data_IF_933014499926
#
_entry.id   IF_933014499926
#
_cell.length_a   1.000
_cell.length_b   1.000
_cell.length_c   1.000
_cell.angle_alpha   90.00
_cell.angle_beta   90.00
_cell.angle_gamma   90.00
#
_symmetry.space_group_name_H-M   'P 1'
#
loop_
_entity.id
_entity.type
_entity.pdbx_description
1 polymer ?
#
# COMPACT_ATOMS: atom_id res chain seq x y z
N UNK A 1 -8.79 25.93 -31.03
CA UNK A 1 -8.03 25.82 -29.86
C UNK A 1 -8.03 24.30 -28.69
N UNK A 2 -8.69 23.39 -29.68
CA UNK A 2 -8.69 22.08 -28.72
C UNK A 2 -7.76 21.52 -28.78
N UNK A 3 -6.99 21.42 -30.64
CA UNK A 3 -6.18 20.90 -30.85
C UNK A 3 -4.22 21.16 -30.06
N UNK A 4 -4.51 22.25 -29.61
CA UNK A 4 -3.61 23.11 -28.76
C UNK A 4 -3.31 22.52 -27.55
N UNK A 5 -4.77 22.62 -26.83
CA UNK A 5 -4.91 21.75 -25.24
C UNK A 5 -4.48 20.34 -25.35
N UNK A 6 -4.73 19.31 -26.57
CA UNK A 6 -4.14 18.31 -26.46
C UNK A 6 -3.14 18.09 -26.70
N UNK A 7 -2.31 18.99 -27.63
CA UNK A 7 -0.87 19.03 -27.72
C UNK A 7 -0.10 19.33 -26.00
N UNK A 8 -0.82 20.40 -26.07
CA UNK A 8 0.15 20.63 -24.35
C UNK A 8 -0.58 19.72 -23.36
N UNK A 9 -1.56 19.31 -23.26
CA UNK A 9 -1.86 18.24 -22.55
C UNK A 9 -0.87 16.39 -22.36
N UNK A 10 -0.59 16.43 -23.57
CA UNK A 10 0.00 15.25 -24.37
C UNK A 10 1.89 15.28 -23.53
N UNK A 11 2.29 17.00 -24.07
CA UNK A 11 3.43 17.66 -23.30
C UNK A 11 3.64 16.92 -22.07
N UNK A 12 2.82 17.59 -20.99
CA UNK A 12 2.55 17.59 -19.88
C UNK A 12 2.76 16.38 -19.23
N UNK A 13 2.02 15.03 -20.19
CA UNK A 13 2.19 13.85 -19.58
C UNK A 13 3.33 13.24 -20.05
N UNK A 14 4.19 13.58 -20.80
CA UNK A 14 5.60 13.13 -21.31
C UNK A 14 6.24 13.43 -20.12
N UNK A 15 6.14 14.74 -19.91
CA UNK A 15 7.45 15.41 -19.26
C UNK A 15 7.01 14.74 -17.83
N UNK A 16 5.70 14.38 -16.93
CA UNK A 16 5.39 13.96 -15.77
C UNK A 16 6.18 12.34 -15.87
N UNK A 17 5.78 11.68 -17.03
CA UNK A 17 6.21 9.97 -17.01
C UNK A 17 8.04 10.25 -17.33
N UNK A 18 8.63 11.19 -17.89
CA UNK A 18 9.90 11.03 -17.88
C UNK A 18 10.85 11.71 -16.23
N UNK A 19 10.01 12.35 -15.72
CA UNK A 19 10.19 12.59 -14.21
C UNK A 19 10.08 11.32 -13.23
N UNK A 20 9.31 10.78 -13.41
CA UNK A 20 8.85 9.48 -12.67
C UNK A 20 10.00 8.35 -12.72
N UNK A 21 10.10 8.36 -14.23
CA UNK A 21 11.36 7.16 -14.25
C UNK A 21 12.51 7.80 -14.03
N UNK A 22 12.89 9.00 -14.08
CA UNK A 22 14.54 9.49 -13.38
C UNK A 22 14.27 9.77 -12.04
N UNK A 23 13.51 9.69 -11.19
CA UNK A 23 13.02 9.55 -9.98
C UNK A 23 13.12 8.12 -9.45
N UNK A 24 12.87 6.98 -10.07
CA UNK A 24 12.98 5.48 -10.34
C UNK A 24 13.99 5.30 -10.47
N UNK A 25 14.89 5.94 -11.48
CA UNK A 25 16.24 5.67 -12.06
C UNK A 25 17.14 5.68 -10.48
N UNK A 26 17.18 7.00 -10.29
CA UNK A 26 17.76 7.44 -8.95
C UNK A 26 17.94 6.52 -7.33
N UNK A 27 16.46 6.17 -7.70
CA UNK A 27 15.92 5.46 -6.33
C UNK A 27 16.50 3.76 -6.21
N UNK A 28 15.83 3.32 -7.38
CA UNK A 28 16.58 1.73 -7.77
C UNK A 28 17.64 1.89 -8.21
N UNK A 29 18.84 2.56 -8.32
CA UNK A 29 19.84 2.34 -9.64
C UNK A 29 19.93 1.46 -10.49
N UNK A 30 19.03 1.57 -11.33
CA UNK A 30 18.53 0.92 -12.46
C UNK A 30 19.43 1.49 -13.96
N UNK A 31 20.14 0.85 -14.79
CA UNK A 31 20.57 0.99 -16.30
C UNK A 31 19.17 1.20 -16.93
N UNK A 32 19.83 2.26 -18.01
CA UNK A 32 18.89 2.92 -18.95
C UNK A 32 18.05 1.49 -19.75
N UNK A 33 18.54 0.25 -19.87
CA UNK A 33 17.83 -1.06 -20.55
C UNK A 33 17.05 -1.08 -19.30
N UNK A 34 17.52 -1.26 -17.62
CA UNK A 34 16.39 -2.18 -16.87
C UNK A 34 14.89 -1.29 -16.88
N UNK A 35 15.81 0.43 -16.97
CA UNK A 35 14.18 1.12 -17.12
C UNK A 35 13.46 1.02 -18.42
N UNK A 36 14.20 0.90 -19.28
CA UNK A 36 13.46 0.93 -20.66
C UNK A 36 12.40 -0.57 -20.57
N UNK A 37 13.05 -1.48 -19.66
CA UNK A 37 12.10 -3.06 -19.59
C UNK A 37 10.97 -2.86 -18.60
N UNK A 38 11.86 -2.12 -17.06
CA UNK A 38 10.31 -1.60 -16.15
C UNK A 38 9.42 -0.73 -16.78
N UNK A 39 9.81 0.23 -17.77
CA UNK A 39 8.44 0.94 -18.37
C UNK A 39 7.81 0.41 -19.08
N UNK A 40 8.22 -1.03 -19.66
CA UNK A 40 7.38 -1.65 -20.94
C UNK A 40 6.15 -2.52 -19.77
N UNK A 41 6.79 -3.03 -18.73
CA UNK A 41 6.86 -4.08 -17.77
C UNK A 41 5.52 -3.20 -17.15
N UNK A 42 5.59 -1.63 -16.66
CA UNK A 42 4.37 -1.34 -15.85
C UNK A 42 3.51 -0.63 -16.42
N UNK A 43 3.87 -0.52 -18.33
CA UNK A 43 2.54 -0.24 -18.88
C UNK A 43 1.51 -1.46 -19.59
N UNK A 44 2.24 -2.40 -19.13
CA UNK A 44 0.78 -3.07 -19.26
C UNK A 44 0.56 -3.90 -17.73
N UNK A 45 1.23 -3.63 -16.99
CA UNK A 45 0.07 -3.51 -15.69
C UNK A 45 -0.72 -2.56 -15.70
N UNK A 46 -0.43 -1.43 -15.93
CA UNK A 46 -1.26 -0.25 -15.96
C UNK A 46 -2.05 -0.66 -16.91
N UNK A 47 -2.18 -1.13 -18.51
CA UNK A 47 -3.44 -1.39 -18.81
C UNK A 47 -4.29 -2.64 -18.19
N UNK A 48 -3.49 -3.23 -17.11
CA UNK A 48 -4.53 -4.72 -16.94
C UNK A 48 -5.64 -4.39 -15.60
N UNK A 49 -4.85 -2.90 -15.10
CA UNK A 49 -4.97 -2.75 -13.74
C UNK A 49 -6.55 -1.20 -14.00
N UNK A 50 -6.39 -0.88 -15.15
CA UNK A 50 -6.93 0.42 -15.40
C UNK A 50 -6.78 1.59 -14.97
N UNK A 51 -5.24 1.62 -14.59
CA UNK A 51 -4.30 2.51 -14.33
C UNK A 51 -3.26 3.53 -15.14
N UNK A 52 -2.68 4.61 -14.92
CA UNK A 52 -1.62 5.04 -15.31
C UNK A 52 -0.90 4.61 -15.21
N UNK A 53 0.53 4.10 -16.50
CA UNK A 53 1.79 4.07 -16.36
C UNK A 53 2.57 4.51 -15.45
N UNK A 54 2.38 5.90 -15.14
CA UNK A 54 3.10 7.27 -14.03
C UNK A 54 2.83 6.47 -12.65
N UNK A 55 1.59 5.92 -12.60
CA UNK A 55 1.18 5.36 -11.68
C UNK A 55 1.68 4.16 -11.08
N UNK A 56 1.83 3.46 -11.85
CA UNK A 56 2.87 2.26 -11.32
C UNK A 56 4.14 2.50 -11.79
N UNK A 57 4.60 3.59 -11.91
CA UNK A 57 6.42 4.16 -11.91
C UNK A 57 6.00 4.63 -10.58
N UNK A 58 5.23 5.72 -10.31
CA UNK A 58 5.19 6.35 -8.95
C UNK A 58 5.60 5.61 -7.83
N UNK A 59 4.33 4.75 -7.73
CA UNK A 59 4.16 3.49 -6.76
C UNK A 59 5.60 2.69 -6.17
N UNK A 60 6.44 1.86 -7.34
CA UNK A 60 7.32 1.47 -7.41
C UNK A 60 8.55 2.40 -6.84
N UNK A 61 8.71 3.54 -7.21
CA UNK A 61 9.49 4.25 -6.95
C UNK A 61 9.77 4.75 -5.05
N UNK A 62 7.98 4.72 -4.84
CA UNK A 62 7.74 4.88 -3.61
C UNK A 62 8.28 3.24 -2.97
N UNK A 63 7.79 2.45 -3.09
CA UNK A 63 9.16 1.14 -2.70
C UNK A 63 10.51 0.80 -2.71
N UNK A 64 11.06 1.75 -3.46
CA UNK A 64 12.33 1.13 -3.89
C UNK A 64 12.62 2.17 -3.03
N UNK A 65 12.02 3.46 -2.53
CA UNK A 65 12.85 4.48 -1.26
C UNK A 65 12.48 3.24 0.22
N UNK A 66 11.61 2.39 0.31
CA UNK A 66 11.49 1.46 1.36
C UNK A 66 12.62 0.52 1.80
N UNK A 67 13.46 0.35 0.87
CA UNK A 67 14.84 -0.60 0.49
C UNK A 67 13.69 -2.17 -0.32
N UNK A 68 12.89 -1.87 -0.86
CA UNK A 68 12.46 -3.08 -2.31
C UNK A 68 12.64 -2.75 -3.53
N UNK A 69 14.24 -2.19 -3.55
CA UNK A 69 15.34 -1.68 -4.90
C UNK A 69 14.98 -2.66 -5.97
N UNK A 70 15.12 -4.11 -5.77
CA UNK A 70 15.19 -5.08 -6.85
C UNK A 70 14.38 -4.50 -8.12
N UNK A 71 14.31 -4.51 -9.20
CA UNK A 71 12.92 -4.53 -10.04
C UNK A 71 12.07 -5.19 -9.85
N UNK A 72 12.20 -6.74 -9.92
CA UNK A 72 11.32 -7.15 -9.65
C UNK A 72 10.48 -6.56 -8.02
N UNK A 73 10.84 -6.67 -7.13
CA UNK A 73 10.26 -6.31 -5.99
C UNK A 73 8.98 -4.88 -5.67
N UNK A 74 9.79 -4.24 -6.35
CA UNK A 74 9.27 -3.15 -6.86
C UNK A 74 7.78 -2.65 -7.55
N UNK A 75 8.17 -3.40 -8.63
CA UNK A 75 7.50 -3.97 -9.74
C UNK A 75 5.81 -4.29 -8.89
N UNK A 76 6.16 -5.83 -8.33
CA UNK A 76 5.31 -6.72 -7.62
C UNK A 76 4.96 -5.70 -6.23
N UNK A 77 5.04 -4.91 -5.38
CA UNK A 77 4.64 -4.36 -4.75
C UNK A 77 3.79 -3.05 -5.41
N UNK A 78 4.37 -2.38 -6.30
CA UNK A 78 3.08 -1.64 -6.83
C UNK A 78 2.39 -2.31 -7.68
N UNK A 79 2.16 -3.30 -8.43
CA UNK A 79 1.29 -4.09 -8.68
C UNK A 79 -0.30 -4.43 -7.62
N UNK A 80 0.61 -5.13 -6.64
CA UNK A 80 -0.26 -5.44 -5.64
C UNK A 80 -1.27 -4.18 -4.71
N UNK A 81 0.12 -3.54 -4.88
CA UNK A 81 -0.88 -2.28 -4.12
C UNK A 81 -1.91 -1.39 -4.91
N UNK A 82 -2.10 -1.68 -6.17
CA UNK A 82 -3.03 -1.20 -7.19
C UNK A 82 -3.97 -2.01 -7.46
N UNK A 83 -3.86 -3.46 -7.47
CA UNK A 83 -4.51 -4.59 -7.07
C UNK A 83 -5.75 -4.34 -6.26
N UNK A 84 -5.17 -4.12 -4.79
CA UNK A 84 -5.66 -3.74 -3.80
C UNK A 84 -6.29 -2.65 -3.78
N UNK A 85 -6.17 -1.60 -4.08
CA UNK A 85 -6.92 -0.57 -4.37
C UNK A 85 -8.05 -0.27 -5.02
N UNK A 86 -7.93 -1.39 -5.76
CA UNK A 86 -9.02 -1.84 -7.20
C UNK A 86 -10.30 -2.67 -6.79
N UNK A 87 -9.75 -3.67 -5.57
CA UNK A 87 -11.00 -4.61 -4.76
C UNK A 87 -11.54 -3.71 -3.63
N UNK A 88 -10.94 -2.72 -3.41
CA UNK A 88 -11.61 -1.96 -1.59
C UNK A 88 -12.15 -0.40 -2.27
N UNK A 89 -13.33 -0.21 -2.66
CA UNK A 89 -13.71 0.58 -2.80
C UNK A 89 -13.64 1.66 -1.43
N UNK A 90 -12.70 3.09 -1.99
CA UNK A 90 -12.89 4.17 -1.37
C UNK A 90 -11.30 4.28 -1.13
N UNK A 91 -10.81 3.37 -1.06
CA UNK A 91 -8.82 3.41 -0.85
C UNK A 91 -8.51 3.68 -1.98
N UNK A 92 -7.58 4.63 -1.83
CA UNK A 92 -6.41 5.28 -3.31
C UNK A 92 -5.49 4.61 -3.17
N UNK A 93 -4.76 4.10 -3.97
CA UNK A 93 -3.46 3.11 -4.13
C UNK A 93 -2.20 3.99 -3.30
N UNK A 94 -2.14 5.22 -2.67
CA UNK A 94 -1.48 5.35 -1.82
C UNK A 94 -1.75 4.86 -0.42
N UNK A 95 -3.45 4.53 -0.09
CA UNK A 95 -3.66 4.48 1.00
C UNK A 95 -3.52 2.70 0.85
N UNK A 96 -3.29 2.02 0.25
CA UNK A 96 -3.45 0.75 -0.08
C UNK A 96 -1.87 0.25 -0.30
N UNK A 97 -0.72 1.41 -0.31
CA UNK A 97 0.74 1.26 -0.17
C UNK A 97 1.05 1.71 1.18
N UNK A 98 0.12 2.67 2.02
CA UNK A 98 1.07 3.67 3.07
C UNK A 98 0.47 1.77 3.66
N UNK A 99 -0.46 1.52 4.45
CA UNK A 99 -1.23 0.45 4.76
C UNK A 99 -0.56 -0.64 4.78
N UNK A 100 -0.29 -1.32 3.56
CA UNK A 100 0.39 -2.69 3.06
C UNK A 100 1.83 -2.58 3.58
N UNK A 101 2.66 -1.16 4.05
CA UNK A 101 4.21 -1.18 4.32
C UNK A 101 3.51 -1.43 5.89
N UNK A 102 2.95 -0.49 6.47
CA UNK A 102 2.85 -0.36 7.88
C UNK A 102 2.78 -1.93 7.98
N UNK A 103 1.62 -2.60 7.81
CA UNK A 103 1.60 -4.08 7.85
C UNK A 103 3.01 -5.19 8.20
N UNK A 104 3.48 -5.08 6.71
CA UNK A 104 4.46 -5.73 6.12
C UNK A 104 5.92 -5.49 7.12
N UNK A 105 5.89 -4.39 7.52
CA UNK A 105 7.24 -3.49 8.31
C UNK A 105 6.68 -4.50 9.75
N UNK A 106 5.24 -4.40 10.84
CA UNK A 106 5.15 -4.48 11.68
C UNK A 106 5.28 -5.71 11.73
N UNK A 107 5.01 -7.07 10.98
CA UNK A 107 5.29 -8.24 11.10
C UNK A 107 6.22 -8.96 10.18
N UNK A 108 7.32 -8.14 9.56
CA UNK A 108 8.11 -8.66 8.50
C UNK A 108 8.08 -9.46 7.61
N UNK A 109 6.37 -9.27 6.90
CA UNK A 109 6.28 -9.92 5.98
C UNK A 109 6.67 -10.00 4.98
N UNK A 110 7.27 -10.94 4.06
CA UNK A 110 7.89 -11.22 3.13
C UNK A 110 7.25 -10.52 1.57
N UNK A 111 7.70 -10.16 0.35
CA UNK A 111 6.98 -9.62 -0.34
C UNK A 111 5.61 -10.69 -1.15
N UNK A 112 6.35 -11.82 -1.44
CA UNK A 112 5.73 -13.04 -1.93
C UNK A 112 4.44 -13.69 -0.89
N UNK A 113 4.36 -13.29 0.52
CA UNK A 113 3.10 -13.48 0.98
C UNK A 113 2.15 -12.47 1.07
N UNK A 114 2.97 -11.22 0.75
CA UNK A 114 1.67 -10.18 1.07
C UNK A 114 0.13 -10.10 0.57
N UNK A 115 -0.11 -11.08 -0.57
CA UNK A 115 -1.10 -11.07 -0.82
C UNK A 115 -1.72 -12.01 -0.37
N UNK A 116 -1.22 -13.31 -0.38
CA UNK A 116 -1.98 -14.03 0.71
C UNK A 116 -2.63 -14.16 2.35
N UNK A 117 -1.13 -13.43 3.02
CA UNK A 117 -0.83 -13.14 4.16
C UNK A 117 -1.51 -11.65 5.00
N UNK A 118 -1.93 -10.88 3.26
CA UNK A 118 -2.64 -9.43 4.18
C UNK A 118 -3.41 -9.23 3.67
N UNK A 119 -3.75 -9.14 2.34
CA UNK A 119 -4.56 -8.53 1.10
C UNK A 119 -5.80 -9.33 1.69
N UNK A 120 -5.61 -11.12 1.54
CA UNK A 120 -6.53 -12.00 1.32
C UNK A 120 -7.62 -12.18 2.81
N UNK A 121 -6.61 -11.81 3.65
CA UNK A 121 -7.09 -11.60 5.07
C UNK A 121 -8.06 -10.46 5.70
N UNK A 122 -7.50 -9.37 4.82
CA UNK A 122 -8.52 -7.86 4.67
C UNK A 122 -9.43 -8.57 4.14
N UNK A 123 -9.48 -8.83 2.83
CA UNK A 123 -10.87 -9.11 1.85
C UNK A 123 -11.72 -9.68 2.79
N UNK A 124 -10.97 -11.18 3.06
CA UNK A 124 -11.85 -11.61 3.62
C UNK A 124 -12.27 -11.13 4.79
N UNK A 125 -12.07 -10.52 5.60
CA UNK A 125 -12.41 -9.75 6.82
C UNK A 125 -14.09 -8.75 6.68
N UNK A 126 -13.09 -7.65 5.69
CA UNK A 126 -14.25 -6.93 5.27
C UNK A 126 -15.37 -7.40 4.46
N UNK A 127 -15.07 -8.46 3.90
CA UNK A 127 -16.65 -9.86 3.05
C UNK A 127 -17.30 -10.01 4.15
N UNK A 128 -17.02 -10.61 5.43
CA UNK A 128 -17.34 -11.20 6.74
C UNK A 128 -17.93 -10.22 7.38
N UNK A 129 -17.25 -9.32 7.74
CA UNK A 129 -17.89 -8.13 8.87
C UNK A 129 -18.70 -6.81 8.45
N UNK A 130 -18.99 -7.02 6.74
CA UNK A 130 -19.41 -5.94 6.43
C UNK A 130 -18.93 -4.94 6.70
N UNK A 131 -17.63 -4.90 6.55
CA UNK A 131 -16.47 -3.84 6.75
C UNK A 131 -15.90 -3.37 5.62
N UNK A 132 -15.54 -1.89 5.28
CA UNK A 132 -14.79 -1.99 4.06
C UNK A 132 -13.15 -2.40 4.29
N UNK A 133 -12.64 -2.63 3.20
CA UNK A 133 -10.92 -3.15 3.17
C UNK A 133 -10.30 -1.74 3.49
N UNK A 134 -10.67 -0.59 3.30
CA UNK A 134 -9.92 0.83 3.76
C UNK A 134 -10.40 1.01 5.02
N UNK A 135 -11.39 0.66 6.15
CA UNK A 135 -11.30 0.91 7.38
C UNK A 135 -10.27 -0.13 7.98
N UNK A 136 -10.42 -0.93 7.81
CA UNK A 136 -9.32 -1.93 8.15
C UNK A 136 -8.15 -1.69 7.98
N UNK A 137 -7.88 -1.60 6.58
CA UNK A 137 -6.39 -1.15 6.46
C UNK A 137 -5.98 0.26 7.13
N UNK A 138 -6.95 1.24 7.59
CA UNK A 138 -6.87 2.80 8.28
C UNK A 138 -6.71 2.08 9.85
N UNK A 139 -7.28 1.33 10.43
CA UNK A 139 -6.93 1.05 12.17
C UNK A 139 -5.70 0.24 11.99
N UNK A 140 -5.19 -0.72 10.78
CA UNK A 140 -4.03 -1.51 11.16
C UNK A 140 -3.39 -0.55 11.13
N UNK A 141 -2.98 0.05 10.13
CA UNK A 141 -2.34 1.46 10.08
C UNK A 141 -1.10 2.17 11.54
N UNK A 142 -2.92 2.44 11.67
CA UNK A 142 -2.80 3.32 13.09
C UNK A 142 -1.77 2.21 14.85
N UNK A 143 -2.26 0.73 14.18
CA UNK A 143 -2.04 0.21 15.71
C UNK A 143 -0.75 -0.98 15.20
N UNK A 144 -0.74 -1.74 13.66
CA UNK A 144 0.06 -2.27 13.88
C UNK A 144 1.14 -2.31 14.51
N UNK A 145 2.25 -1.68 14.25
CA UNK A 145 3.14 -1.53 15.19
C UNK A 145 3.53 -1.51 16.60
N UNK A 146 2.39 -1.30 17.31
CA UNK A 146 2.19 -1.61 18.54
C UNK A 146 1.59 -2.82 19.28
N UNK A 147 0.65 -3.31 18.19
CA UNK A 147 0.26 -4.70 18.57
C UNK A 147 2.01 -5.53 18.31
N UNK A 148 2.31 -5.64 16.85
CA UNK A 148 3.01 -6.76 16.76
C UNK A 148 4.65 -6.55 18.17
N UNK A 149 4.63 -5.01 18.62
CA UNK A 149 5.66 -4.81 19.45
C UNK A 149 5.47 -5.64 20.88
N UNK A 150 4.25 -5.84 21.24
CA UNK A 150 4.00 -6.98 22.21
C UNK A 150 3.45 -8.48 22.07
N UNK A 151 3.99 -8.89 20.76
CA UNK A 151 4.12 -10.15 20.18
C UNK A 151 2.90 -10.73 19.95
N UNK A 152 1.91 -9.81 19.48
CA UNK A 152 0.37 -9.88 18.85
C UNK A 152 0.85 -10.14 17.54
N UNK A 153 0.39 -11.82 16.91
CA UNK A 153 0.45 -11.88 15.69
C UNK A 153 -0.53 -11.11 14.70
N UNK A 154 -0.70 -11.15 13.44
CA UNK A 154 -0.94 -10.15 12.54
C UNK A 154 -2.57 -10.91 12.43
N UNK A 155 -3.07 -11.91 12.17
CA UNK A 155 -4.66 -12.36 12.34
C UNK A 155 -5.23 -12.14 13.28
N UNK A 156 -4.51 -12.21 14.28
CA UNK A 156 -5.02 -12.10 15.92
C UNK A 156 -5.42 -10.42 15.71
N UNK A 157 -4.60 -9.58 15.39
CA UNK A 157 -4.48 -8.03 15.29
C UNK A 157 -5.63 -7.53 14.56
N UNK A 158 -5.71 -8.14 13.43
CA UNK A 158 -6.86 -8.41 12.61
C UNK A 158 -8.16 -8.28 13.49
N UNK A 159 -8.14 -9.80 13.82
CA UNK A 159 -9.23 -10.53 14.63
C UNK A 159 -10.11 -9.25 15.94
N UNK A 160 -8.80 -8.60 16.84
CA UNK A 160 -9.42 -7.61 17.32
C UNK A 160 -9.26 -5.87 16.82
N UNK A 161 -8.79 -6.36 15.97
CA UNK A 161 -9.98 -4.74 15.08
C UNK A 161 -10.68 -4.99 14.84
N UNK A 162 -11.20 -5.95 13.91
CA UNK A 162 -12.83 -6.63 13.75
C UNK A 162 -13.61 -6.23 15.06
N UNK A 163 -12.90 -6.83 15.75
CA UNK A 163 -14.18 -7.27 17.26
C UNK A 163 -14.15 -5.69 17.56
N UNK A 164 -13.20 -4.75 18.11
CA UNK A 164 -13.94 -3.56 17.84
C UNK A 164 -14.21 -2.46 17.34
N UNK A 165 -14.15 -2.92 15.98
CA UNK A 165 -14.51 -1.65 15.03
C UNK A 165 -16.39 -2.33 14.70
N UNK A 166 -16.43 -3.48 15.32
CA UNK A 166 -18.14 -3.99 14.89
C UNK A 166 -18.85 -3.09 16.00
N UNK A 167 -17.65 -2.72 17.30
CA UNK A 167 -18.75 -1.80 18.24
C UNK A 167 -18.59 -0.25 17.73
N UNK A 168 -17.51 -0.07 17.58
CA UNK A 168 -17.11 1.19 17.67
C UNK A 168 -17.58 2.26 16.32
N UNK A 169 -17.61 1.56 15.29
CA UNK A 169 -17.89 1.33 13.72
C UNK A 169 -17.24 3.04 13.22
N UNK A 170 -15.40 3.04 13.59
CA UNK A 170 -14.75 4.29 13.45
C UNK A 170 -13.70 3.82 13.34
N UNK A 171 -12.99 3.31 12.23
CA UNK A 171 -11.77 2.85 11.68
C UNK A 171 -10.67 3.38 13.08
N UNK A 172 -10.53 4.58 12.64
CA UNK A 172 -9.22 6.01 13.13
C UNK A 172 -9.72 5.44 14.81
N UNK A 173 -10.98 5.46 15.12
CA UNK A 173 -10.76 5.33 17.34
C UNK A 173 -10.50 3.89 17.24
N UNK A 174 -10.99 2.61 16.63
CA UNK A 174 -10.64 1.40 16.79
C UNK A 174 -9.27 1.06 16.71
N UNK A 175 -8.53 1.97 15.93
CA UNK A 175 -7.06 1.77 15.99
C UNK A 175 -6.57 2.26 16.89
N UNK A 176 -6.63 3.54 17.22
CA UNK A 176 -6.03 4.33 18.45
C UNK A 176 -6.81 3.37 19.69
N UNK A 177 -7.56 2.74 19.98
CA UNK A 177 -7.66 1.99 20.95
C UNK A 177 -7.12 0.31 21.08
N UNK A 178 -7.02 0.45 19.73
CA UNK A 178 -5.65 -1.09 20.37
C UNK A 178 -4.40 -0.42 20.15
N UNK A 179 -3.85 0.31 19.88
CA UNK A 179 -2.51 0.69 20.15
C UNK A 179 -2.46 1.29 21.95
N UNK A 180 -3.79 2.22 22.12
CA UNK A 180 -3.22 2.38 23.48
C UNK A 180 -3.85 1.11 24.31
N UNK A 181 -4.38 0.00 24.30
CA UNK A 181 -4.58 -0.77 24.85
C UNK A 181 -3.19 -1.73 24.60
N UNK A 182 -2.42 -2.23 23.52
CA UNK A 182 -1.05 -3.04 23.01
C UNK A 182 0.07 -2.05 24.00
N UNK A 183 -0.18 -0.99 24.26
CA UNK A 183 1.09 0.17 25.10
C UNK A 183 0.80 -0.01 26.40
N UNK A 184 -0.09 0.02 26.70
CA UNK A 184 -0.60 -0.30 28.31
C UNK A 184 -0.19 -1.87 28.72
N UNK A 185 -0.29 -3.07 28.12
CA UNK A 185 -0.07 -4.04 28.00
C UNK A 185 1.69 -3.94 28.19
N UNK A 186 2.14 -3.39 27.30
CA UNK A 186 3.91 -3.25 27.44
C UNK A 186 4.27 -2.66 28.70
N UNK A 187 3.26 -2.05 29.45
CA UNK A 187 4.13 -1.20 30.56
C UNK A 187 4.56 0.74 30.33
N UNK A 188 4.15 0.40 29.35
CA UNK A 188 4.14 2.22 28.93
C UNK A 188 3.09 2.80 29.32
N UNK A 189 3.03 3.42 30.81
CA UNK A 189 1.91 4.59 31.35
C UNK A 189 2.70 5.44 30.92
N UNK A 190 1.25 6.22 29.67
CA UNK A 190 1.49 7.95 29.72
C UNK A 190 1.36 8.64 31.39
N UNK A 191 2.28 8.98 32.12
CA UNK A 191 2.63 9.47 33.73
C UNK A 191 2.82 11.07 32.85
#
# INVERSE_FOLDING_TARGET
QDIIRYTQQALQTITELDDSLVDLSKTANMSTSQLNNFYLSSSDIAKQMGVTTKEIIDQASAWSRLGYNTNEAATSMAQLSSQFASISPGMSTDDAQSGLISIMKAWNVNVEDVKSEIMDNINALGNNLAESNSDIVEGMERSAAALASVGTDYKDAFAMFSGIQEVLQNAEVSGRALRSISMRIRGYDES
#
